data_IF_576851847178
#
_entry.id   IF_576851847178
#
_cell.length_a   1.000
_cell.length_b   1.000
_cell.length_c   1.000
_cell.angle_alpha   90.00
_cell.angle_beta   90.00
_cell.angle_gamma   90.00
#
_symmetry.space_group_name_H-M   'P 1'
#
loop_
_entity.id
_entity.type
_entity.pdbx_description
1 polymer ?
#
# COMPACT_ATOMS: atom_id res chain seq x y z
N UNK A 1 -1.26 14.12 26.20
CA UNK A 1 -0.46 12.82 25.70
C UNK A 1 -0.23 12.14 26.49
N UNK A 2 -0.03 10.77 25.74
CA UNK A 2 -0.21 9.49 27.02
C UNK A 2 1.69 9.70 27.52
N UNK A 3 1.83 9.42 28.65
CA UNK A 3 2.78 9.50 29.52
C UNK A 3 4.16 8.29 29.70
N UNK A 4 3.33 7.04 29.09
CA UNK A 4 3.67 5.44 28.98
C UNK A 4 3.13 5.15 27.47
N UNK A 5 3.80 4.14 26.78
CA UNK A 5 3.51 3.67 25.60
C UNK A 5 3.35 1.89 26.39
N UNK A 6 2.70 0.80 25.68
CA UNK A 6 2.93 0.01 25.82
C UNK A 6 2.46 -1.02 24.29
N UNK A 7 2.03 -2.24 24.20
CA UNK A 7 1.34 -2.92 23.47
C UNK A 7 -0.01 -2.88 23.34
N UNK A 8 -0.37 -2.57 24.70
CA UNK A 8 -1.91 -3.37 25.40
C UNK A 8 -2.60 -1.99 26.39
N UNK A 9 -2.03 -0.46 26.21
CA UNK A 9 -2.78 0.51 26.89
C UNK A 9 -2.68 1.55 26.28
N UNK A 10 -3.91 2.10 26.04
CA UNK A 10 -4.18 3.27 25.08
C UNK A 10 -3.98 3.20 23.59
N UNK A 11 -3.91 2.39 23.34
CA UNK A 11 -4.45 1.84 21.87
C UNK A 11 -5.85 1.77 21.03
N UNK A 12 -6.47 2.53 20.95
CA UNK A 12 -8.13 2.21 19.89
C UNK A 12 -8.04 1.58 19.24
N UNK A 13 -7.27 0.94 18.39
CA UNK A 13 -8.14 -0.30 17.68
C UNK A 13 -6.46 -0.84 17.10
N UNK A 14 -6.11 -2.51 16.71
CA UNK A 14 -5.11 -2.86 16.16
C UNK A 14 -5.79 -3.93 14.95
N UNK A 15 -5.49 -4.56 13.91
CA UNK A 15 -5.62 -5.16 12.94
C UNK A 15 -4.69 -5.50 12.32
N UNK A 16 -4.68 -6.89 11.54
CA UNK A 16 -3.40 -7.24 11.05
C UNK A 16 -3.31 -6.72 9.29
N UNK A 17 -2.54 -6.87 8.79
CA UNK A 17 -2.34 -6.29 7.21
C UNK A 17 -1.81 -7.69 6.78
N UNK A 18 -2.48 -7.98 5.18
CA UNK A 18 -2.30 -9.35 4.65
C UNK A 18 -0.83 -8.83 4.13
N UNK A 19 -0.26 -9.60 4.00
CA UNK A 19 0.66 -9.80 3.20
C UNK A 19 1.99 -8.67 4.36
N UNK A 20 2.55 -7.93 3.34
CA UNK A 20 3.63 -7.06 3.87
C UNK A 20 3.93 -6.03 3.12
N UNK A 21 4.31 -4.59 3.33
CA UNK A 21 4.53 -3.24 3.15
C UNK A 21 5.59 -2.64 3.59
N UNK A 22 6.67 -1.55 3.15
CA UNK A 22 7.00 -0.71 3.61
C UNK A 22 6.36 0.70 3.53
N UNK A 23 4.84 0.82 2.99
CA UNK A 23 4.09 2.31 3.54
C UNK A 23 3.83 2.58 4.14
N UNK A 24 3.95 4.15 4.63
CA UNK A 24 3.02 4.10 5.66
C UNK A 24 1.86 4.65 5.11
N UNK A 25 0.80 4.22 6.18
CA UNK A 25 -0.01 5.18 6.23
C UNK A 25 -0.88 6.15 6.03
N UNK A 26 -1.98 6.67 5.42
CA UNK A 26 -2.21 7.74 5.02
C UNK A 26 -3.25 7.79 5.85
N UNK A 27 -3.74 8.80 6.46
CA UNK A 27 -4.98 9.33 7.90
C UNK A 27 -5.70 10.09 6.68
N UNK A 28 -6.90 9.49 6.71
CA UNK A 28 -8.25 10.92 6.06
C UNK A 28 -8.87 11.03 7.23
N UNK A 29 -9.98 11.99 7.19
CA UNK A 29 -10.77 12.22 8.12
C UNK A 29 -11.94 11.24 9.14
N UNK A 30 -11.86 10.00 7.79
CA UNK A 30 -12.57 8.92 8.48
C UNK A 30 -11.79 7.51 8.08
N UNK A 31 -10.64 7.24 7.48
CA UNK A 31 -10.05 6.46 6.84
C UNK A 31 -8.88 6.05 7.09
N UNK A 32 -7.87 5.23 7.62
CA UNK A 32 -6.26 5.07 7.52
C UNK A 32 -6.32 4.28 5.96
N UNK A 33 -5.18 4.03 5.19
CA UNK A 33 -4.94 4.04 3.67
C UNK A 33 -3.58 3.49 4.15
N UNK A 34 -3.36 2.58 3.37
CA UNK A 34 -1.90 1.69 3.07
C UNK A 34 -1.87 0.86 1.90
N UNK A 35 -0.63 1.31 1.26
CA UNK A 35 -0.43 0.10 0.28
C UNK A 35 0.12 -1.26 0.60
N UNK A 36 -0.12 -2.25 0.27
CA UNK A 36 0.51 -3.79 1.19
C UNK A 36 0.76 -4.43 -0.40
N UNK A 37 1.35 -5.80 -0.06
CA UNK A 37 1.54 -6.72 -1.11
C UNK A 37 1.80 -8.22 -0.38
N UNK A 38 0.90 -9.39 -0.95
CA UNK A 38 1.16 -10.93 -1.03
C UNK A 38 1.86 -11.24 -1.55
N UNK A 39 3.10 -11.91 -0.98
CA UNK A 39 4.34 -12.53 -1.96
C UNK A 39 4.00 -14.00 -2.29
N UNK A 40 3.24 -14.53 -1.83
CA UNK A 40 2.32 -15.83 -2.31
C UNK A 40 1.00 -15.77 -3.14
N UNK A 41 0.53 -14.96 -3.16
CA UNK A 41 -0.42 -14.92 -4.15
C UNK A 41 0.12 -13.86 -5.11
N UNK A 42 0.74 -13.13 -5.14
CA UNK A 42 1.85 -11.85 -5.86
C UNK A 42 0.54 -11.09 -6.09
N UNK A 43 0.08 -10.62 -5.41
CA UNK A 43 -1.16 -9.81 -5.07
C UNK A 43 -0.19 -7.80 -4.54
N UNK A 44 -0.44 -6.96 -5.51
CA UNK A 44 0.05 -5.28 -4.94
C UNK A 44 -1.64 -5.18 -4.89
N UNK A 45 -2.21 -4.58 -3.43
CA UNK A 45 -2.90 -3.98 -3.09
C UNK A 45 -2.84 -2.69 -2.52
N UNK A 46 -4.29 -1.93 -2.48
CA UNK A 46 -4.32 -0.50 -1.46
C UNK A 46 -5.94 -1.17 -0.93
N UNK A 47 -5.61 -0.88 0.76
CA UNK A 47 -6.30 -1.24 1.79
C UNK A 47 -6.90 0.18 2.68
N UNK A 48 -7.98 0.06 2.80
CA UNK A 48 -8.47 1.42 3.64
C UNK A 48 -9.34 0.59 4.82
N UNK A 49 -9.18 0.63 5.78
CA UNK A 49 -9.73 0.96 7.02
C UNK A 49 -10.39 1.99 7.54
N UNK A 50 -11.66 1.84 8.58
CA UNK A 50 -11.98 2.88 9.33
C UNK A 50 -11.28 3.14 10.52
N UNK A 51 -10.78 4.47 10.60
CA UNK A 51 -10.50 5.37 11.54
C UNK A 51 -10.72 4.76 13.18
N UNK A 52 -12.05 4.81 13.21
CA UNK A 52 -12.97 4.52 13.91
C UNK A 52 -12.58 3.11 14.87
N UNK A 53 -12.70 2.39 13.92
CA UNK A 53 -12.45 0.67 14.50
C UNK A 53 -11.19 -0.16 14.48
N UNK A 54 -10.96 0.55 12.87
CA UNK A 54 -9.50 -0.46 12.63
C UNK A 54 -10.21 -1.29 11.51
N UNK A 55 -11.18 -1.67 11.65
CA UNK A 55 -12.18 -2.44 10.42
C UNK A 55 -12.13 -2.44 9.32
N UNK A 56 -11.64 -3.34 8.42
CA UNK A 56 -11.74 -3.25 6.45
C UNK A 56 -12.78 -2.39 6.36
N UNK A 57 -12.51 -1.24 5.58
CA UNK A 57 -13.55 -0.59 5.34
C UNK A 57 -13.67 -1.15 3.39
N UNK A 58 -12.57 -1.43 2.93
CA UNK A 58 -12.41 -2.13 1.64
C UNK A 58 -11.08 -2.51 1.34
N UNK A 59 -11.03 -3.29 0.33
CA UNK A 59 -9.52 -3.33 -0.90
C UNK A 59 -9.66 -3.58 -2.04
N UNK A 60 -8.64 -3.24 -2.81
CA UNK A 60 -8.93 -3.26 -3.95
C UNK A 60 -7.02 -3.99 -4.75
N UNK A 61 -7.24 -5.04 -4.91
CA UNK A 61 -5.87 -5.70 -5.57
C UNK A 61 -5.82 -5.07 -6.92
N UNK A 62 -4.69 -4.03 -6.95
CA UNK A 62 -4.55 -3.60 -8.14
C UNK A 62 -3.64 -4.09 -9.35
N UNK A 63 -2.87 -5.17 -8.95
CA UNK A 63 -1.54 -6.26 -9.67
C UNK A 63 -2.07 -7.37 -8.89
N UNK A 64 -1.77 -8.53 -10.29
CA UNK A 64 -1.73 -9.90 -9.67
C UNK A 64 -0.89 -10.51 -10.65
N UNK A 65 0.28 -11.16 -9.71
CA UNK A 65 1.31 -11.66 -10.92
C UNK A 65 2.56 -10.26 -11.20
N UNK A 66 3.57 -10.75 -11.95
CA UNK A 66 4.54 -10.14 -12.62
C UNK A 66 5.85 -9.04 -11.34
N UNK A 67 5.38 -10.13 -9.96
CA UNK A 67 6.56 -9.27 -9.58
C UNK A 67 8.09 -9.95 -9.80
N UNK A 68 8.82 -9.04 -9.17
CA UNK A 68 10.31 -9.29 -9.35
C UNK A 68 10.90 -10.85 -9.51
N UNK A 69 11.42 -10.99 -10.20
CA UNK A 69 12.31 -12.46 -9.71
C UNK A 69 12.93 -12.69 -8.81
N UNK A 70 13.32 -14.39 -8.72
CA UNK A 70 14.13 -14.39 -7.24
C UNK A 70 15.49 -13.74 -7.67
N UNK A 71 15.65 -12.76 -6.07
CA UNK A 71 17.19 -11.90 -6.30
C UNK A 71 16.76 -10.53 -6.98
N UNK A 72 15.49 -9.96 -7.51
CA UNK A 72 15.55 -9.02 -8.17
C UNK A 72 15.01 -7.58 -7.19
N UNK A 73 14.53 -8.40 -6.11
CA UNK A 73 13.99 -7.98 -4.79
C UNK A 73 14.99 -7.84 -3.82
N UNK A 74 15.42 -6.45 -3.35
CA UNK A 74 16.41 -6.66 -1.54
C UNK A 74 15.55 -7.21 -0.91
N UNK A 75 16.22 -7.95 -0.01
CA UNK A 75 15.86 -8.88 0.91
C UNK A 75 15.52 -7.37 2.02
N UNK A 76 15.64 -6.53 2.08
CA UNK A 76 14.56 -5.60 2.86
C UNK A 76 13.86 -4.71 2.56
N UNK A 77 13.30 -5.02 1.27
CA UNK A 77 12.35 -4.14 1.01
C UNK A 77 11.33 -5.05 0.43
N UNK A 78 9.72 -4.35 0.11
CA UNK A 78 8.41 -5.23 -0.35
C UNK A 78 8.21 -5.16 -1.62
N UNK A 79 6.83 -5.44 -2.10
CA UNK A 79 6.48 -5.58 -3.48
C UNK A 79 5.66 -4.04 -3.43
N UNK A 80 5.53 -3.78 -1.91
CA UNK A 80 4.61 -2.21 -1.29
C UNK A 80 5.15 -1.67 -0.56
N UNK A 81 6.75 -1.06 -1.17
CA UNK A 81 7.12 -0.12 -0.79
C UNK A 81 6.94 1.56 -0.98
N UNK A 82 6.18 1.84 -1.71
CA UNK A 82 5.47 3.23 -1.83
C UNK A 82 4.35 3.22 -0.82
N UNK A 83 4.40 4.86 -0.54
CA UNK A 83 3.15 5.62 0.62
C UNK A 83 2.61 5.90 -0.68
N UNK A 84 1.33 5.52 -0.41
CA UNK A 84 0.03 6.14 -1.10
C UNK A 84 -0.19 7.56 -0.82
N UNK A 85 -1.01 8.41 -1.82
CA UNK A 85 -0.92 9.61 -2.05
C UNK A 85 -2.12 10.05 -1.74
N UNK A 86 -3.16 10.99 -1.08
CA UNK A 86 -4.35 11.44 -0.81
C UNK A 86 -4.49 13.08 -1.04
N UNK A 87 -5.37 13.30 -2.75
CA UNK A 87 -5.20 14.90 -3.11
C UNK A 87 -6.88 15.32 -2.59
N UNK A 88 -7.39 14.61 -1.32
CA UNK A 88 -8.90 15.26 -0.62
C UNK A 88 -10.27 14.49 -1.53
N UNK A 89 -9.78 14.00 -3.02
CA UNK A 89 -10.96 13.32 -3.60
C UNK A 89 -10.51 11.91 -4.10
N UNK A 90 -9.17 11.78 -4.41
CA UNK A 90 -8.73 10.35 -5.01
C UNK A 90 -7.06 9.92 -4.37
N UNK A 91 -7.26 8.40 -4.10
CA UNK A 91 -5.91 8.16 -3.47
C UNK A 91 -5.27 7.60 -4.81
N UNK A 92 -4.20 7.91 -4.92
CA UNK A 92 -3.14 7.39 -5.83
C UNK A 92 -2.18 6.74 -5.16
N UNK A 93 -1.71 5.17 -6.28
CA UNK A 93 -0.67 4.17 -5.73
C UNK A 93 0.35 3.72 -6.85
N UNK A 94 1.34 4.07 -6.40
CA UNK A 94 2.31 3.77 -7.37
C UNK A 94 3.40 2.83 -7.47
N UNK A 95 3.41 1.53 -7.67
CA UNK A 95 3.56 0.02 -8.11
C UNK A 95 4.59 -0.10 -9.11
N UNK A 96 6.12 -0.85 -8.82
CA UNK A 96 6.30 -1.46 -9.36
C UNK A 96 5.71 -3.20 -9.74
N UNK A 97 5.51 -3.41 -11.77
CA UNK A 97 4.76 -4.75 -11.69
C UNK A 97 5.27 -4.71 -12.87
N UNK A 98 5.83 -6.07 -13.53
CA UNK A 98 6.14 -6.68 -15.03
C UNK A 98 7.13 -5.83 -15.57
N UNK A 99 8.40 -5.05 -14.98
CA UNK A 99 9.47 -4.22 -15.08
C UNK A 99 8.87 -2.88 -15.53
N UNK A 100 7.44 -2.78 -14.97
CA UNK A 100 6.99 -1.09 -14.94
C UNK A 100 6.85 -0.11 -14.38
N UNK A 101 7.10 0.87 -13.98
CA UNK A 101 6.23 1.68 -13.09
C UNK A 101 4.96 1.70 -13.30
N UNK A 102 3.62 1.66 -12.59
CA UNK A 102 2.39 1.48 -13.04
C UNK A 102 1.82 2.31 -11.75
N UNK A 103 1.03 3.73 -12.19
CA UNK A 103 0.46 4.53 -11.49
C UNK A 103 -1.30 4.29 -11.63
N UNK A 104 -2.11 4.23 -10.36
CA UNK A 104 -3.49 4.13 -10.10
C UNK A 104 -4.17 5.03 -9.61
N UNK A 105 -5.23 5.89 -9.93
CA UNK A 105 -6.32 6.40 -8.81
C UNK A 105 -7.49 5.30 -8.61
N UNK A 106 -7.68 5.59 -7.32
CA UNK A 106 -8.84 4.75 -7.04
C UNK A 106 -9.55 6.41 -6.19
N UNK A 107 -11.20 5.94 -6.25
CA UNK A 107 -11.77 6.50 -5.74
C UNK A 107 -11.93 6.44 -4.51
N UNK A 108 -12.53 6.85 -3.21
CA UNK A 108 -12.60 6.93 -1.84
C UNK A 108 -13.36 5.42 -1.68
N UNK A 109 -13.99 5.16 -2.58
CA UNK A 109 -14.70 3.24 -2.29
C UNK A 109 -13.74 2.55 -2.35
N UNK A 110 -12.62 3.03 -2.70
CA UNK A 110 -11.21 1.72 -3.61
C UNK A 110 -11.66 1.33 -5.11
N UNK A 111 -12.61 2.41 -5.46
CA UNK A 111 -12.62 1.89 -7.46
C UNK A 111 -11.65 2.56 -8.09
N UNK A 112 -10.82 1.35 -9.18
CA UNK A 112 -10.18 2.44 -10.23
C UNK A 112 -11.05 3.14 -11.13
N UNK A 113 -10.41 4.58 -11.06
CA UNK A 113 -10.61 5.43 -11.25
C UNK A 113 -9.85 5.50 -13.08
N UNK A 114 -8.55 5.18 -12.71
CA UNK A 114 -7.75 5.17 -13.66
C UNK A 114 -6.41 4.24 -13.57
N UNK A 115 -5.80 3.64 -14.26
CA UNK A 115 -4.27 3.13 -14.19
C UNK A 115 -3.58 3.25 -15.61
N UNK A 116 -2.27 4.09 -15.54
CA UNK A 116 -1.33 4.23 -16.48
C UNK A 116 -0.36 3.91 -15.79
N UNK A 117 0.59 3.07 -17.47
CA UNK A 117 1.95 2.96 -17.27
C UNK A 117 2.88 4.13 -17.49
N UNK A 118 3.60 4.22 -16.33
CA UNK A 118 4.58 5.29 -16.83
C UNK A 118 6.12 4.86 -17.14
N UNK A 119 6.60 3.99 -17.50
CA UNK A 119 7.41 3.77 -18.35
C UNK A 119 8.05 2.35 -17.82
N UNK A 120 8.88 1.92 -18.29
CA UNK A 120 9.63 0.71 -17.72
C UNK A 120 10.78 1.23 -16.39
N UNK A 121 11.23 0.03 -15.40
CA UNK A 121 12.06 0.35 -14.96
C UNK A 121 13.07 -0.67 -14.00
N UNK A 122 14.05 -0.56 -13.97
CA UNK A 122 14.88 -1.76 -13.67
C UNK A 122 15.93 -1.23 -12.82
N UNK A 123 15.76 -1.70 -11.37
CA UNK A 123 16.47 -1.86 -10.74
C UNK A 123 16.84 -3.13 -9.78
N UNK A 124 18.29 -3.43 -9.71
CA UNK A 124 18.52 -4.50 -8.20
C UNK A 124 17.82 -4.39 -6.72
N UNK A 125 17.50 -3.33 -6.24
CA UNK A 125 17.01 -3.30 -4.86
C UNK A 125 15.86 -3.10 -4.83
N UNK A 126 14.80 -2.97 -6.31
CA UNK A 126 13.08 -3.14 -6.04
C UNK A 126 12.81 -1.29 -6.28
N UNK A 127 11.82 -1.00 -6.15
CA UNK A 127 11.04 0.40 -5.83
C UNK A 127 10.23 0.77 -4.85
N UNK A 128 11.25 1.97 -4.27
CA UNK A 128 11.02 2.89 -3.03
C UNK A 128 10.03 4.17 -3.10
N UNK A 129 9.75 4.66 -3.86
CA UNK A 129 9.27 5.71 -4.06
C UNK A 129 8.85 6.65 -2.93
N UNK A 130 9.17 7.84 -2.89
CA UNK A 130 8.61 8.39 -1.59
C UNK A 130 7.36 8.88 -2.40
N UNK A 131 6.01 9.65 -1.86
CA UNK A 131 5.27 11.29 -2.85
C UNK A 131 6.15 11.78 -2.43
#
# INVERSE_FOLDING_TARGET
MPIEWNETKDIKWRTDIPGRGHSSPVVTEDMVVLATADDQDQEQMVIAYNRSDGLVRWETVLHQGGFPGPGELHKKGTNANGTVLFDGDRIYAVFLNSGKIIATALDLEGKKVWQKELGSFNSKFGYAPSP
#
